data_IF_893066666384
#
_entry.id   IF_893066666384
#
_cell.length_a   1.000
_cell.length_b   1.000
_cell.length_c   1.000
_cell.angle_alpha   90.00
_cell.angle_beta   90.00
_cell.angle_gamma   90.00
#
_symmetry.space_group_name_H-M   'P 1'
#
loop_
_entity.id
_entity.type
_entity.pdbx_description
1 polymer ?
#
# COMPACT_ATOMS: atom_id res chain seq x y z
N UNK A 1 -34.73 -27.68 13.00
CA UNK A 1 -33.84 -28.83 12.03
C UNK A 1 -32.58 -27.44 11.58
N UNK A 2 -31.38 -27.79 12.33
CA UNK A 2 -30.44 -26.83 12.18
C UNK A 2 -29.82 -27.27 10.74
N UNK A 3 -30.48 -26.03 9.51
CA UNK A 3 -29.87 -25.65 8.59
C UNK A 3 -28.60 -25.92 8.43
N UNK A 4 -27.60 -26.98 8.03
CA UNK A 4 -26.20 -27.10 7.88
C UNK A 4 -25.94 -26.14 6.18
N UNK A 5 -25.06 -25.20 6.92
CA UNK A 5 -24.58 -24.41 5.92
C UNK A 5 -23.66 -24.88 4.96
N UNK A 6 -23.50 -25.25 3.44
CA UNK A 6 -22.59 -25.56 2.97
C UNK A 6 -21.65 -24.81 2.25
N UNK A 7 -20.09 -25.01 2.19
CA UNK A 7 -19.49 -24.12 1.44
C UNK A 7 -19.34 -23.81 -0.07
N UNK A 8 -19.35 -22.31 -0.52
CA UNK A 8 -19.64 -22.33 -1.82
C UNK A 8 -18.53 -23.16 -2.78
N UNK A 9 -18.31 -23.58 -3.79
CA UNK A 9 -17.48 -24.20 -4.34
C UNK A 9 -16.12 -23.66 -4.81
N UNK A 10 -15.12 -24.29 -4.72
CA UNK A 10 -13.49 -23.82 -4.78
C UNK A 10 -13.34 -22.57 -5.40
N UNK A 11 -13.77 -22.76 -7.09
CA UNK A 11 -13.58 -21.76 -7.88
C UNK A 11 -14.77 -20.29 -7.21
N UNK A 12 -15.64 -20.54 -6.70
CA UNK A 12 -16.38 -19.69 -6.19
C UNK A 12 -15.69 -18.54 -5.15
N UNK A 13 -14.88 -19.68 -3.98
CA UNK A 13 -14.18 -19.37 -3.37
C UNK A 13 -13.12 -18.58 -3.41
N UNK A 14 -12.52 -18.98 -4.86
CA UNK A 14 -11.02 -18.46 -5.58
C UNK A 14 -11.03 -17.03 -6.01
N UNK A 15 -12.93 -16.54 -6.88
CA UNK A 15 -13.57 -15.55 -7.51
C UNK A 15 -13.14 -14.40 -6.17
N UNK A 16 -13.74 -14.79 -5.18
CA UNK A 16 -14.12 -14.19 -3.84
C UNK A 16 -12.89 -13.49 -3.26
N UNK A 17 -11.64 -14.44 -3.25
CA UNK A 17 -10.49 -14.06 -2.69
C UNK A 17 -9.68 -13.08 -3.43
N UNK A 18 -9.60 -13.10 -4.61
CA UNK A 18 -9.29 -12.40 -5.78
C UNK A 18 -9.91 -10.95 -5.55
N UNK A 19 -11.35 -11.13 -5.43
CA UNK A 19 -11.94 -9.37 -5.33
C UNK A 19 -11.95 -9.13 -4.04
N UNK A 20 -11.69 -9.87 -2.86
CA UNK A 20 -11.01 -9.54 -1.03
C UNK A 20 -10.00 -8.69 -1.43
N UNK A 21 -9.02 -9.07 -2.04
CA UNK A 21 -7.43 -8.75 -2.30
C UNK A 21 -7.32 -7.11 -3.19
N UNK A 22 -7.85 -6.82 -4.08
CA UNK A 22 -8.11 -6.07 -5.13
C UNK A 22 -9.03 -5.02 -3.92
N UNK A 23 -10.08 -5.08 -3.57
CA UNK A 23 -10.77 -4.35 -2.53
C UNK A 23 -10.04 -3.68 -1.71
N UNK A 24 -9.07 -4.86 -0.74
CA UNK A 24 -8.27 -4.22 0.30
C UNK A 24 -7.09 -3.21 -0.39
N UNK A 25 -6.33 -3.47 -1.77
CA UNK A 25 -5.25 -2.72 -2.22
C UNK A 25 -5.79 -1.55 -2.38
N UNK A 26 -6.80 -1.60 -2.94
CA UNK A 26 -7.47 -0.21 -3.42
C UNK A 26 -8.48 0.55 -2.43
N UNK A 27 -8.49 -0.14 -1.15
CA UNK A 27 -8.58 0.72 0.02
C UNK A 27 -7.78 1.22 0.08
N UNK A 28 -6.82 0.81 0.76
CA UNK A 28 -5.37 0.74 0.92
C UNK A 28 -4.89 2.42 0.15
N UNK A 29 -5.25 2.30 -0.99
CA UNK A 29 -4.31 3.53 -1.62
C UNK A 29 -5.60 4.56 -1.72
N UNK A 30 -6.47 4.17 -1.12
CA UNK A 30 -7.45 5.68 -1.51
C UNK A 30 -7.85 6.42 -0.12
N UNK A 31 -6.71 5.38 1.09
CA UNK A 31 -7.12 5.88 2.30
C UNK A 31 -5.77 6.38 2.72
N UNK A 32 -4.76 6.44 1.80
CA UNK A 32 -3.33 7.18 1.38
C UNK A 32 -2.28 6.17 2.93
N UNK A 33 -2.79 4.81 2.98
CA UNK A 33 -2.84 3.85 4.87
C UNK A 33 -0.90 3.82 3.86
N UNK A 34 -0.79 3.61 2.45
CA UNK A 34 0.45 3.11 2.14
C UNK A 34 1.32 4.23 1.77
N UNK A 35 1.42 5.05 1.82
CA UNK A 35 1.84 6.67 1.73
C UNK A 35 2.37 7.59 3.20
N UNK A 36 3.74 7.39 2.96
CA UNK A 36 4.52 8.02 4.42
C UNK A 36 4.09 9.51 4.60
N UNK A 37 4.53 10.61 5.53
CA UNK A 37 4.63 11.46 5.70
C UNK A 37 5.19 12.90 4.72
N UNK A 38 4.93 13.67 4.23
CA UNK A 38 5.17 14.52 3.42
C UNK A 38 6.60 15.14 4.00
N UNK A 39 7.16 14.90 5.58
CA UNK A 39 8.42 15.65 5.90
C UNK A 39 9.27 13.94 5.57
N UNK A 40 8.50 12.57 5.78
CA UNK A 40 9.73 11.53 5.30
C UNK A 40 9.71 10.97 3.62
N UNK A 41 8.69 11.46 3.05
CA UNK A 41 9.03 12.23 1.59
C UNK A 41 10.15 12.54 1.52
N UNK A 42 10.29 13.90 1.67
CA UNK A 42 10.82 14.65 1.60
C UNK A 42 12.10 14.22 1.75
N UNK A 43 12.87 13.95 3.11
CA UNK A 43 13.60 13.33 3.80
C UNK A 43 14.63 12.21 2.40
N UNK A 44 13.54 11.47 2.17
CA UNK A 44 14.23 10.28 1.42
C UNK A 44 14.05 10.83 0.42
N UNK A 45 13.66 11.89 -0.53
CA UNK A 45 14.04 12.48 -2.11
C UNK A 45 15.48 13.18 -2.18
N UNK A 46 15.83 14.01 -0.83
CA UNK A 46 16.68 14.71 -0.66
C UNK A 46 18.32 13.28 -0.68
N UNK A 47 17.74 12.72 -0.14
CA UNK A 47 19.02 11.60 0.11
C UNK A 47 18.96 10.54 -1.01
N UNK A 48 18.02 10.81 -2.32
CA UNK A 48 18.10 10.66 -3.30
C UNK A 48 18.72 11.37 -4.47
N UNK A 49 18.02 12.79 -3.97
CA UNK A 49 19.02 13.88 -4.99
C UNK A 49 20.52 14.01 -4.76
N UNK A 50 20.85 13.35 -3.74
CA UNK A 50 22.22 14.14 -3.11
C UNK A 50 23.18 12.39 -3.46
N UNK A 51 22.46 11.23 -4.19
CA UNK A 51 23.11 9.86 -4.59
C UNK A 51 23.86 10.52 -5.95
N UNK A 52 24.69 9.42 -6.27
CA UNK A 52 25.38 9.18 -7.26
C UNK A 52 24.69 8.93 -8.60
N UNK A 53 23.78 8.27 -8.49
CA UNK A 53 22.84 7.54 -9.23
C UNK A 53 21.55 7.86 -9.29
N UNK A 54 21.51 9.15 -9.04
CA UNK A 54 19.66 9.91 -9.37
C UNK A 54 19.94 10.45 -10.65
N UNK A 55 18.91 10.54 -11.28
CA UNK A 55 18.76 10.66 -12.72
C UNK A 55 17.53 11.78 -12.79
N UNK A 56 17.42 12.41 -12.76
CA UNK A 56 16.64 13.95 -13.55
C UNK A 56 16.06 14.40 -14.58
N UNK A 57 17.12 13.81 -15.75
CA UNK A 57 16.76 13.61 -17.25
C UNK A 57 14.68 13.67 -17.49
N UNK A 58 14.08 12.59 -16.16
CA UNK A 58 12.37 13.04 -17.05
C UNK A 58 11.75 13.11 -15.30
N UNK A 59 10.58 13.35 -15.78
CA UNK A 59 9.53 14.69 -14.97
C UNK A 59 8.95 13.60 -13.63
N UNK A 60 10.06 12.10 -13.49
CA UNK A 60 9.32 10.84 -12.29
C UNK A 60 10.78 10.47 -11.54
N UNK A 61 11.48 11.43 -11.93
CA UNK A 61 13.61 10.98 -11.77
C UNK A 61 13.14 9.89 -11.64
N UNK A 62 14.92 9.35 -12.07
CA UNK A 62 14.60 7.73 -12.03
C UNK A 62 16.37 7.42 -11.31
N UNK A 63 16.42 6.49 -10.53
CA UNK A 63 18.07 6.34 -10.29
C UNK A 63 18.25 4.93 -11.31
N UNK A 64 19.52 5.29 -11.69
CA UNK A 64 20.11 4.36 -12.78
C UNK A 64 21.13 3.18 -12.03
N UNK A 65 20.49 3.01 -10.63
CA UNK A 65 21.24 1.97 -10.15
C UNK A 65 19.94 0.09 -9.81
N UNK A 66 18.89 1.44 -9.25
CA UNK A 66 17.83 0.14 -9.18
C UNK A 66 16.71 0.33 -10.22
N UNK A 67 16.65 1.06 -11.35
CA UNK A 67 15.78 1.69 -12.56
C UNK A 67 14.35 2.24 -11.60
N UNK A 68 14.31 2.52 -10.54
CA UNK A 68 13.34 3.10 -9.82
C UNK A 68 12.86 4.29 -10.22
N UNK A 69 11.50 4.43 -9.79
CA UNK A 69 10.97 6.29 -10.15
C UNK A 69 11.12 6.64 -8.81
N UNK A 70 11.39 7.96 -8.44
CA UNK A 70 11.84 7.84 -7.44
C UNK A 70 10.41 9.01 -6.57
N UNK A 71 10.66 9.73 -7.27
CA UNK A 71 9.20 10.17 -6.97
C UNK A 71 7.98 9.52 -6.01
N UNK A 72 7.51 8.68 -6.84
CA UNK A 72 6.85 7.80 -6.15
C UNK A 72 7.14 6.92 -5.40
N UNK A 73 8.35 6.69 -5.75
CA UNK A 73 9.09 5.36 -4.87
C UNK A 73 9.26 5.92 -3.59
N UNK A 74 9.30 7.33 -3.31
CA UNK A 74 9.76 7.83 -1.45
C UNK A 74 8.04 8.15 -0.76
N UNK A 75 7.55 8.43 -1.39
CA UNK A 75 6.64 8.12 -0.90
C UNK A 75 5.55 6.79 -0.32
N UNK A 76 6.02 5.89 -0.63
CA UNK A 76 5.40 4.56 0.44
C UNK A 76 5.92 4.07 0.94
N UNK A 77 5.24 3.85 2.40
CA UNK A 77 5.50 3.77 3.77
C UNK A 77 6.38 2.31 3.66
N UNK A 78 6.08 1.35 3.02
CA UNK A 78 6.78 -0.22 3.14
C UNK A 78 7.94 -0.40 2.08
N UNK A 79 7.78 0.65 1.71
CA UNK A 79 9.41 0.89 0.70
C UNK A 79 10.25 1.33 0.87
N UNK A 80 11.83 0.63 0.21
CA UNK A 80 13.28 1.08 0.84
C UNK A 80 14.40 0.92 -0.47
N UNK A 81 15.19 1.78 -0.09
CA UNK A 81 16.20 1.64 -1.29
C UNK A 81 16.96 0.52 -1.06
N UNK A 82 17.23 0.19 -2.53
CA UNK A 82 17.50 -1.16 -2.46
C UNK A 82 19.29 -1.13 -2.14
N UNK A 83 19.58 0.10 -2.40
CA UNK A 83 21.31 0.43 -1.26
C UNK A 83 21.04 0.29 0.02
N UNK A 84 20.17 0.21 0.59
CA UNK A 84 20.20 0.70 1.64
C UNK A 84 19.93 2.46 2.39
N UNK A 85 19.94 3.19 1.24
CA UNK A 85 20.58 4.48 1.90
C UNK A 85 19.03 5.37 2.73
N UNK A 86 17.72 4.13 2.79
CA UNK A 86 16.74 4.62 3.41
C UNK A 86 16.10 3.49 3.82
N UNK A 87 15.04 2.96 4.83
CA UNK A 87 14.08 2.01 5.01
C UNK A 87 12.82 2.40 4.94
N UNK A 88 11.93 1.22 5.40
CA UNK A 88 11.11 1.65 5.21
C UNK A 88 10.60 2.52 6.92
N UNK A 89 9.01 3.02 6.59
CA UNK A 89 8.88 3.28 7.72
C UNK A 89 7.19 3.41 8.31
N UNK A 90 7.19 3.27 9.54
CA UNK A 90 6.12 2.90 9.84
C UNK A 90 5.30 4.22 10.17
N UNK A 91 5.37 5.31 10.09
CA UNK A 91 4.95 6.81 10.34
C UNK A 91 3.45 7.10 9.74
N UNK A 92 2.71 6.37 10.82
CA UNK A 92 1.12 6.96 10.34
C UNK A 92 0.34 5.54 9.82
N UNK A 93 1.24 4.62 9.61
CA UNK A 93 0.70 3.28 8.99
C UNK A 93 -0.18 2.62 10.12
N UNK A 94 0.07 2.64 11.65
CA UNK A 94 -0.57 2.03 12.17
C UNK A 94 -2.35 2.32 12.28
N UNK A 95 -2.17 3.66 12.75
CA UNK A 95 -3.75 4.45 12.90
C UNK A 95 -4.43 4.53 11.81
N UNK A 96 -3.91 4.80 10.43
CA UNK A 96 -4.38 4.55 9.36
C UNK A 96 -4.90 3.34 8.98
N UNK A 97 -3.97 2.26 9.16
CA UNK A 97 -4.64 0.74 9.54
C UNK A 97 -5.92 0.30 10.16
N UNK A 98 -5.77 0.78 11.42
CA UNK A 98 -7.20 0.59 11.94
C UNK A 98 -8.13 1.12 12.16
N UNK A 99 -7.94 2.31 11.01
CA UNK A 99 -9.59 2.80 10.47
C UNK A 99 -10.01 2.34 9.61
N UNK A 100 -8.86 1.58 8.41
CA UNK A 100 -9.12 0.43 7.40
C UNK A 100 -9.99 -0.60 7.80
N UNK A 101 -9.21 -1.16 8.99
CA UNK A 101 -9.96 -2.20 9.66
C UNK A 101 -11.53 -2.16 9.88
N UNK A 102 -11.70 -1.16 10.74
CA UNK A 102 -13.04 -0.45 11.54
C UNK A 102 -13.64 -0.30 10.55
N UNK A 103 -13.84 0.52 9.33
CA UNK A 103 -14.61 0.53 8.28
C UNK A 103 -14.54 -0.57 7.57
N UNK A 104 -13.96 -1.56 7.18
CA UNK A 104 -13.71 -2.74 6.55
C UNK A 104 -14.71 -3.96 7.44
N UNK A 105 -14.72 -3.78 8.62
CA UNK A 105 -16.05 -4.48 9.18
C UNK A 105 -17.29 -3.71 9.54
N UNK A 106 -17.56 -2.61 9.60
CA UNK A 106 -18.04 -1.66 9.24
C UNK A 106 -19.14 -2.00 7.88
N UNK A 107 -18.45 -2.17 6.62
CA UNK A 107 -19.45 -2.51 5.27
C UNK A 107 -19.46 -3.64 5.16
N UNK A 108 -18.31 -4.80 6.07
CA UNK A 108 -18.97 -5.92 6.10
C UNK A 108 -20.44 -6.29 6.39
N UNK A 109 -20.85 -6.03 7.80
CA UNK A 109 -21.77 -5.86 8.49
C UNK A 109 -22.94 -5.22 7.47
N UNK A 110 -23.09 -4.48 6.63
CA UNK A 110 -23.77 -3.59 5.91
C UNK A 110 -24.38 -4.57 4.78
N UNK A 111 -22.85 -4.81 4.05
CA UNK A 111 -23.55 -5.85 3.08
C UNK A 111 -24.08 -7.83 3.44
N UNK A 112 -23.97 -7.47 4.67
CA UNK A 112 -24.55 -8.95 5.47
C UNK A 112 -25.99 -8.99 5.65
N UNK A 113 -26.62 -7.57 5.15
CA UNK A 113 -27.84 -7.13 5.76
C UNK A 113 -28.70 -6.68 4.98
N UNK A 114 -28.66 -7.27 3.73
CA UNK A 114 -29.28 -6.65 2.63
C UNK A 114 -29.20 -8.19 1.25
#
# INVERSE_FOLDING_TARGET
MTEEHQYPSLAEQGKNLVKFSFDLIKNALKSGALMVSTEIKTQRLEICKSCEWYDDNNEQSKCKKCGCFVIPKVSFALDSCPENKWKESQDGWNEKFDEIMKKTEEDSITNSTK
#
